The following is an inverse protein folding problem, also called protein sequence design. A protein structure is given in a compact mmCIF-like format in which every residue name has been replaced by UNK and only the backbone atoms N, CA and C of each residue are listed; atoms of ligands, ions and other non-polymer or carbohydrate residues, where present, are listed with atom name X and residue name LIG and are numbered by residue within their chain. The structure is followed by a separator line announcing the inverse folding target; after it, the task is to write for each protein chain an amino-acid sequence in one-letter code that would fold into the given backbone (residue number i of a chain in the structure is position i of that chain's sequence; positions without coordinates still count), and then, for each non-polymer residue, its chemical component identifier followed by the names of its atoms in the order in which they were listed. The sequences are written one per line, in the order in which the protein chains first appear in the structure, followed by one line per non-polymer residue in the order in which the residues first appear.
data_IF_432329248446
#
_entry.id   IF_432329248446
#
_cell.length_a   1.000
_cell.length_b   1.000
_cell.length_c   1.000
_cell.angle_alpha   90.00
_cell.angle_beta   90.00
_cell.angle_gamma   90.00
#
_symmetry.space_group_name_H-M   'P 1'
#
loop_
_entity.id
_entity.type
_entity.pdbx_description
1 polymer ?
#
# COMPACT_ATOMS: atom_id res chain seq x y z
N UNK A 1 7.08 18.00 7.66
CA UNK A 1 8.51 17.66 6.66
C UNK A 1 8.72 15.89 7.47
N UNK A 2 9.39 15.45 6.55
CA UNK A 2 10.03 14.17 6.81
C UNK A 2 10.46 14.41 8.48
N UNK A 3 10.30 13.05 9.14
CA UNK A 3 11.25 12.86 10.60
C UNK A 3 12.32 12.54 10.47
N UNK A 4 12.71 11.45 9.30
CA UNK A 4 13.96 11.23 8.98
C UNK A 4 13.92 10.38 7.41
N UNK A 5 15.36 9.56 6.83
CA UNK A 5 14.73 8.94 5.88
C UNK A 5 15.04 7.45 5.90
N UNK A 6 14.16 6.80 5.52
CA UNK A 6 14.58 5.37 5.12
C UNK A 6 15.59 4.70 3.87
N UNK A 7 16.30 4.55 4.38
CA UNK A 7 17.62 3.96 3.60
C UNK A 7 17.45 2.28 3.51
N UNK A 8 17.02 2.04 2.68
CA UNK A 8 17.15 0.48 2.57
C UNK A 8 18.73 -0.32 2.12
N UNK A 9 19.43 0.36 1.78
CA UNK A 9 20.93 0.47 1.93
C UNK A 9 21.38 -1.28 1.41
N UNK A 10 21.36 -1.98 1.60
CA UNK A 10 22.35 -3.68 0.82
C UNK A 10 20.82 -4.66 1.62
N UNK A 11 19.32 -3.88 1.96
CA UNK A 11 18.86 -5.16 2.84
C UNK A 11 18.02 -5.72 1.75
N UNK A 12 18.01 -5.55 0.33
CA UNK A 12 18.26 -6.66 -0.53
C UNK A 12 18.93 -7.39 -0.92
N UNK A 13 20.12 -7.01 -1.30
CA UNK A 13 21.28 -7.90 -1.38
C UNK A 13 21.47 -9.05 -0.08
N UNK A 14 21.23 -8.51 0.90
CA UNK A 14 21.29 -9.48 2.25
C UNK A 14 20.09 -10.49 2.31
N UNK A 15 19.27 -9.92 1.94
CA UNK A 15 17.89 -10.80 1.64
C UNK A 15 17.95 -11.97 0.38
N UNK A 16 18.70 -11.44 -0.40
CA UNK A 16 19.02 -12.43 -1.65
C UNK A 16 20.24 -12.95 -1.27
N UNK A 17 21.16 -13.17 -0.26
CA UNK A 17 21.71 -13.73 0.04
C UNK A 17 21.49 -14.94 0.88
N UNK A 18 20.55 -14.67 1.57
CA UNK A 18 19.99 -15.24 2.42
C UNK A 18 19.12 -16.13 1.93
N UNK A 19 18.38 -16.03 0.71
CA UNK A 19 17.60 -16.85 0.00
C UNK A 19 18.38 -18.01 -0.42
N UNK A 20 19.17 -17.33 -1.21
CA UNK A 20 20.37 -18.08 -1.80
C UNK A 20 20.98 -19.71 -0.86
N UNK A 21 21.17 -19.11 0.28
CA UNK A 21 21.85 -19.85 1.15
C UNK A 21 20.89 -21.41 1.67
N UNK A 22 19.42 -20.81 1.69
CA UNK A 22 18.06 -21.54 2.39
C UNK A 22 17.64 -22.16 0.90
N UNK A 23 17.17 -21.85 0.02
CA UNK A 23 16.83 -22.08 -1.74
C UNK A 23 17.29 -22.91 -2.44
N UNK A 24 19.01 -22.38 -2.47
CA UNK A 24 19.62 -22.54 -3.43
C UNK A 24 20.04 -21.68 -4.19
N UNK A 25 22.01 -21.85 -4.83
CA UNK A 25 22.39 -20.66 -5.67
C UNK A 25 21.50 -20.33 -7.24
N UNK A 26 21.73 -18.84 -6.95
CA UNK A 26 21.04 -18.66 -8.73
C UNK A 26 22.17 -17.56 -9.38
N UNK A 27 22.12 -17.84 -10.44
CA UNK A 27 23.40 -16.86 -11.05
C UNK A 27 22.37 -15.47 -10.90
N UNK A 28 23.62 -14.23 -10.97
CA UNK A 28 23.33 -12.89 -11.08
C UNK A 28 21.78 -12.41 -12.28
N UNK A 29 22.14 -12.70 -12.97
CA UNK A 29 21.03 -12.93 -14.35
C UNK A 29 19.62 -13.41 -14.02
N UNK A 30 19.97 -14.42 -12.94
CA UNK A 30 18.23 -15.17 -12.60
C UNK A 30 18.19 -15.04 -11.04
N UNK A 31 18.06 -13.72 -10.45
CA UNK A 31 18.35 -13.48 -8.94
C UNK A 31 16.97 -14.15 -8.08
N UNK A 32 16.49 -14.77 -7.25
CA UNK A 32 15.00 -14.73 -6.44
C UNK A 32 14.34 -13.69 -6.50
N UNK A 33 15.07 -12.18 -5.63
CA UNK A 33 14.46 -11.20 -6.11
C UNK A 33 14.93 -10.23 -7.40
N UNK A 34 13.64 -10.07 -8.05
CA UNK A 34 14.05 -9.28 -9.35
C UNK A 34 14.41 -7.94 -8.77
N UNK A 35 13.30 -7.01 -8.03
CA UNK A 35 13.44 -5.55 -7.65
C UNK A 35 12.58 -5.19 -6.49
N UNK A 36 13.10 -4.15 -5.95
CA UNK A 36 12.34 -3.42 -4.86
C UNK A 36 11.95 -2.10 -5.77
N UNK A 37 10.48 -2.17 -5.70
CA UNK A 37 9.67 -0.40 -5.71
C UNK A 37 8.51 -0.61 -5.33
N UNK A 38 7.78 0.39 -5.40
CA UNK A 38 6.71 1.12 -4.15
C UNK A 38 6.81 0.12 -3.14
N UNK A 39 8.10 0.02 -2.04
CA UNK A 39 8.01 -0.29 -0.75
C UNK A 39 7.43 -1.98 -1.04
N UNK A 40 7.81 -2.45 -2.21
CA UNK A 40 7.33 -3.67 -2.52
C UNK A 40 8.50 -4.56 -3.09
N UNK A 41 8.95 -5.89 -2.49
CA UNK A 41 9.52 -7.05 -2.84
C UNK A 41 8.88 -7.65 -4.13
N UNK A 42 9.64 -7.64 -5.60
CA UNK A 42 8.91 -8.65 -6.36
C UNK A 42 9.89 -9.75 -6.19
N UNK A 43 9.55 -10.90 -6.31
CA UNK A 43 10.16 -12.12 -6.45
C UNK A 43 10.10 -12.91 -7.78
N UNK A 44 10.96 -13.82 -7.94
CA UNK A 44 10.88 -13.80 -9.38
C UNK A 44 9.92 -15.52 -9.89
N UNK A 45 8.91 -14.87 -9.91
CA UNK A 45 8.01 -16.05 -10.27
C UNK A 45 7.95 -17.34 -11.21
N UNK A 46 8.52 -16.98 -12.16
CA UNK A 46 9.45 -18.15 -13.46
C UNK A 46 10.23 -18.62 -12.75
N UNK A 47 11.51 -18.31 -12.01
CA UNK A 47 12.42 -19.17 -11.20
C UNK A 47 11.66 -20.04 -10.06
N UNK A 48 10.40 -19.46 -9.43
CA UNK A 48 10.16 -20.04 -8.02
C UNK A 48 9.26 -21.11 -9.02
N UNK A 49 8.59 -21.24 -9.95
CA UNK A 49 7.73 -22.27 -10.80
C UNK A 49 8.53 -23.21 -11.70
N UNK A 50 10.07 -22.81 -11.87
CA UNK A 50 10.64 -23.81 -12.69
C UNK A 50 11.54 -24.54 -11.53
N UNK A 51 11.19 -24.25 -10.90
CA UNK A 51 11.95 -24.58 -9.19
C UNK A 51 11.05 -25.38 -8.22
N UNK A 52 10.09 -25.57 -8.64
CA UNK A 52 8.91 -26.15 -7.83
C UNK A 52 8.81 -25.55 -6.29
N UNK A 53 9.32 -23.88 -5.94
CA UNK A 53 9.50 -23.68 -5.01
C UNK A 53 7.76 -22.90 -4.65
N UNK A 54 7.66 -22.76 -2.90
CA UNK A 54 6.33 -22.26 -2.89
C UNK A 54 6.61 -20.33 -2.87
N UNK A 55 5.74 -20.04 -3.28
CA UNK A 55 6.09 -18.21 -3.59
C UNK A 55 5.57 -17.64 -1.87
N UNK A 56 4.55 -18.10 -1.29
CA UNK A 56 4.13 -17.66 -0.17
C UNK A 56 5.25 -17.96 0.97
N UNK A 57 5.89 -18.96 0.70
CA UNK A 57 6.59 -19.62 2.18
C UNK A 57 8.23 -18.88 1.32
N UNK A 58 7.89 -18.59 0.71
CA UNK A 58 9.51 -17.63 -0.09
C UNK A 58 9.13 -15.85 0.91
N UNK A 59 7.85 -15.55 -0.02
CA UNK A 59 7.09 -13.96 0.71
C UNK A 59 6.79 -13.82 2.40
N UNK A 60 6.75 -14.75 2.59
CA UNK A 60 7.14 -14.83 4.38
C UNK A 60 8.16 -14.72 4.83
N UNK A 61 9.31 -15.67 4.24
CA UNK A 61 10.29 -15.59 4.55
C UNK A 61 11.26 -14.65 4.32
N UNK A 62 11.09 -13.57 2.99
CA UNK A 62 11.92 -12.28 3.32
C UNK A 62 11.31 -11.44 3.93
N UNK A 63 9.94 -11.49 4.44
CA UNK A 63 9.44 -10.63 5.27
C UNK A 63 9.70 -10.44 6.39
N UNK A 64 10.33 -11.70 7.11
CA UNK A 64 10.67 -12.18 8.65
C UNK A 64 11.95 -11.13 8.43
N UNK A 65 12.73 -11.57 7.34
CA UNK A 65 13.98 -11.20 7.25
C UNK A 65 14.29 -9.60 7.15
N UNK A 66 13.30 -8.74 6.70
CA UNK A 66 13.38 -7.63 6.40
C UNK A 66 12.69 -6.98 7.90
N UNK A 67 11.85 -7.69 8.30
CA UNK A 67 11.27 -7.14 10.01
C UNK A 67 11.97 -6.24 10.85
N UNK A 68 13.29 -6.99 11.03
CA UNK A 68 14.22 -6.16 11.98
C UNK A 68 14.72 -5.10 11.80
N UNK A 69 15.11 -4.66 10.58
CA UNK A 69 15.15 -3.14 9.87
C UNK A 69 15.28 -2.13 10.53
N UNK A 70 15.37 -1.73 11.03
CA UNK A 70 15.47 -0.18 11.59
C UNK A 70 14.11 0.77 11.18
N UNK A 71 14.20 0.79 10.23
CA UNK A 71 14.03 1.92 9.10
C UNK A 71 12.25 1.17 8.38
N UNK A 72 12.32 0.43 8.89
CA UNK A 72 10.45 -0.31 8.77
C UNK A 72 9.99 -0.38 10.13
N UNK A 73 8.97 0.24 9.87
CA UNK A 73 7.60 0.16 10.88
C UNK A 73 7.18 -1.72 11.36
N UNK A 74 7.15 -2.31 9.49
CA UNK A 74 6.17 -3.30 9.02
C UNK A 74 7.15 -4.21 8.34
N UNK A 75 7.42 -5.39 7.82
CA UNK A 75 7.47 -6.22 6.66
C UNK A 75 6.62 -7.30 6.70
N UNK A 76 5.67 -7.48 5.19
CA UNK A 76 4.79 -8.53 5.65
C UNK A 76 4.51 -9.03 4.34
N UNK A 77 4.52 -10.61 4.47
CA UNK A 77 3.85 -11.17 3.05
C UNK A 77 2.40 -10.51 2.19
N UNK A 78 2.81 -10.28 1.06
CA UNK A 78 1.47 -10.01 0.71
C UNK A 78 0.41 -10.98 0.95
N UNK A 79 0.18 -12.41 0.67
CA UNK A 79 -0.45 -13.23 0.84
C UNK A 79 -1.16 -13.09 2.33
N UNK A 80 -0.49 -12.41 3.47
CA UNK A 80 -0.85 -12.91 4.75
C UNK A 80 -1.62 -11.08 5.05
N UNK A 81 -1.63 -9.97 4.56
CA UNK A 81 -1.75 -8.61 4.47
C UNK A 81 -3.33 -9.27 5.00
N UNK A 82 -4.22 -9.81 4.05
CA UNK A 82 -5.71 -9.79 4.29
C UNK A 82 -6.11 -10.04 5.62
N UNK A 83 -5.06 -10.82 6.51
CA UNK A 83 -5.55 -11.46 7.41
C UNK A 83 -5.65 -10.27 8.84
N UNK A 84 -4.82 -9.42 7.98
CA UNK A 84 -4.17 -8.56 9.31
C UNK A 84 -4.86 -7.10 9.45
N UNK A 85 -5.35 -7.05 7.69
CA UNK A 85 -6.27 -5.58 7.11
C UNK A 85 -7.61 -5.37 8.44
N UNK A 86 -7.81 -6.56 9.14
CA UNK A 86 -9.37 -5.83 9.94
C UNK A 86 -8.72 -5.42 11.12
N UNK A 87 -7.45 -5.06 11.84
CA UNK A 87 -7.14 -4.96 13.29
C UNK A 87 -5.84 -3.46 12.86
N UNK A 88 -5.29 -4.02 11.69
CA UNK A 88 -4.48 -2.42 10.88
C UNK A 88 -4.95 -1.89 10.42
N UNK A 89 -5.51 -0.09 10.10
CA UNK A 89 -5.37 0.13 9.03
C UNK A 89 -4.50 0.75 8.30
N UNK A 90 -3.53 0.45 8.25
CA UNK A 90 -1.99 0.85 7.75
C UNK A 90 -1.90 -0.54 6.76
N UNK A 91 -2.14 -1.75 7.26
CA UNK A 91 -2.02 -3.22 6.09
C UNK A 91 -3.32 -2.65 5.67
N UNK A 92 -4.51 -2.72 5.55
CA UNK A 92 -5.78 -2.15 5.20
C UNK A 92 -6.04 -1.42 4.01
N UNK A 93 -4.86 -0.18 4.00
CA UNK A 93 -4.71 0.39 2.61
C UNK A 93 -3.63 0.03 2.08
N UNK A 94 -2.79 -1.13 2.52
CA UNK A 94 -2.05 -1.43 1.23
C UNK A 94 -2.74 -2.77 0.39
N UNK A 95 -3.68 -3.61 1.55
CA UNK A 95 -4.19 -4.36 0.84
C UNK A 95 -5.08 -4.26 -0.62
N UNK A 96 -5.56 -2.55 -0.09
CA UNK A 96 -6.49 -1.91 -0.84
C UNK A 96 -5.54 -1.56 -2.13
N UNK A 97 -4.68 -1.14 -2.03
CA UNK A 97 -3.27 -1.01 -3.05
C UNK A 97 -2.96 -1.95 -3.76
N UNK A 98 -2.69 -3.27 -3.37
CA UNK A 98 -2.76 -4.46 -4.21
C UNK A 98 -3.37 -4.81 -4.78
N UNK A 99 -3.00 -5.44 -6.02
CA UNK A 99 -2.85 -6.00 -7.15
C UNK A 99 -2.58 -6.91 -7.55
N UNK A 100 -3.48 -8.12 -7.41
CA UNK A 100 -2.20 -9.62 -7.94
C UNK A 100 -1.93 -9.70 -9.29
N UNK A 101 -0.48 -10.52 -9.82
CA UNK A 101 0.34 -10.27 -10.83
C UNK A 101 0.74 -8.76 -11.33
N UNK A 102 0.70 -7.67 -10.73
CA UNK A 102 0.97 -6.19 -10.78
C UNK A 102 1.88 -5.98 -9.72
N UNK A 103 1.29 -5.98 -8.30
CA UNK A 103 2.22 -5.92 -7.38
C UNK A 103 3.17 -6.77 -6.89
N UNK A 104 4.00 -6.30 -5.69
CA UNK A 104 4.90 -7.31 -5.28
C UNK A 104 4.40 -8.54 -4.03
N UNK A 105 5.40 -9.33 -3.78
CA UNK A 105 5.05 -10.02 -2.80
C UNK A 105 4.88 -10.02 -1.49
N UNK A 106 6.10 -8.54 -1.28
CA UNK A 106 6.44 -8.73 0.47
C UNK A 106 6.12 -6.99 0.29
N UNK A 107 5.29 -6.60 1.36
CA UNK A 107 5.35 -4.99 1.48
C UNK A 107 6.29 -4.40 3.11
N UNK A 108 7.08 -3.57 2.18
CA UNK A 108 7.99 -3.10 3.12
C UNK A 108 7.48 -1.55 3.69
N UNK A 109 7.28 -1.71 4.31
CA UNK A 109 6.53 -0.09 5.64
C UNK A 109 7.51 0.51 5.58
N UNK A 110 7.92 1.78 5.68
CA UNK A 110 8.88 2.62 6.47
C UNK A 110 8.33 2.87 7.47
N UNK A 111 9.47 3.22 8.51
CA UNK A 111 8.83 4.30 9.97
C UNK A 111 7.80 5.03 9.66
N UNK A 112 7.03 5.94 10.60
CA UNK A 112 5.80 6.83 10.13
C UNK A 112 6.45 7.89 10.36
N UNK A 113 6.13 8.80 8.92
CA UNK A 113 6.99 10.26 8.73
C UNK A 113 9.05 9.76 8.55
N UNK A 114 9.35 8.86 7.54
CA UNK A 114 10.35 8.11 7.22
C UNK A 114 10.24 8.41 5.45
N UNK A 115 11.03 8.80 4.44
CA UNK A 115 10.53 8.97 3.21
C UNK A 115 12.42 7.92 2.45
N UNK A 116 12.05 7.35 1.79
CA UNK A 116 12.86 7.13 0.40
C UNK A 116 13.09 8.09 -0.17
N UNK A 117 13.90 9.20 -0.25
CA UNK A 117 14.19 10.66 -1.15
C UNK A 117 15.71 11.01 -0.87
N UNK A 118 15.72 12.19 -2.00
CA UNK A 118 17.33 12.84 -1.64
C UNK A 118 16.64 13.75 -0.60
N UNK A 119 18.09 14.47 -0.29
CA UNK A 119 18.25 14.48 1.05
C UNK A 119 17.76 16.32 1.24
N UNK A 120 17.18 16.28 -0.20
CA UNK A 120 16.53 17.88 0.18
C UNK A 120 15.04 17.74 -0.51
N UNK A 121 14.00 18.25 -0.63
CA UNK A 121 12.62 18.34 -0.40
C UNK A 121 12.03 17.18 0.62
N UNK A 122 10.72 16.93 -0.11
CA UNK A 122 10.13 15.77 0.41
C UNK A 122 9.21 14.96 -0.86
N UNK A 123 8.46 13.35 -0.29
CA UNK A 123 7.82 12.98 -0.88
C UNK A 123 6.66 12.39 0.01
N UNK A 124 5.82 11.68 -1.21
CA UNK A 124 4.50 10.92 -0.63
C UNK A 124 4.48 9.29 -0.78
N UNK A 125 3.37 8.88 -0.26
CA UNK A 125 2.93 7.72 -0.61
C UNK A 125 3.02 6.47 0.12
N UNK A 126 3.15 7.12 1.80
CA UNK A 126 3.15 6.14 2.84
C UNK A 126 1.73 5.72 3.02
N UNK A 127 0.99 4.75 4.02
CA UNK A 127 0.10 4.36 4.02
C UNK A 127 -0.46 5.27 5.58
N UNK A 128 0.11 6.45 5.89
CA UNK A 128 0.04 6.82 7.08
C UNK A 128 -0.97 8.35 6.80
N UNK A 129 -1.43 8.61 8.23
CA UNK A 129 -2.17 10.11 8.08
C UNK A 129 -1.69 11.12 7.43
N UNK A 130 0.03 11.56 6.99
CA UNK A 130 0.29 12.44 6.97
C UNK A 130 -0.38 12.73 4.64
N UNK A 131 -0.06 11.38 4.41
CA UNK A 131 -0.22 11.38 3.04
C UNK A 131 -1.51 10.78 2.88
N UNK A 132 -2.39 10.62 3.81
CA UNK A 132 -3.60 10.08 3.51
C UNK A 132 -4.79 10.89 3.57
N UNK A 133 -4.46 11.81 4.54
CA UNK A 133 -5.30 12.66 5.17
C UNK A 133 -5.41 13.77 3.88
N UNK A 134 -6.28 14.35 3.44
CA UNK A 134 -6.35 14.56 1.96
C UNK A 134 -8.13 15.90 2.61
N UNK A 135 -7.80 16.89 2.19
CA UNK A 135 -8.89 17.89 2.05
C UNK A 135 -10.28 17.33 0.77
N UNK A 136 -11.20 17.18 1.00
CA UNK A 136 -12.25 17.47 0.64
C UNK A 136 -13.50 18.43 0.12
N UNK A 137 -13.40 19.27 -0.82
CA UNK A 137 -14.26 20.52 -0.67
C UNK A 137 -15.68 20.29 -2.04
N UNK A 138 -16.33 20.35 -1.56
CA UNK A 138 -17.56 20.10 -2.51
C UNK A 138 -18.27 21.80 -2.25
N UNK A 139 -19.02 22.22 -3.72
CA UNK A 139 -19.03 23.68 -4.12
C UNK A 139 -20.02 23.47 -5.17
N UNK A 140 -21.10 24.14 -5.44
CA UNK A 140 -21.97 24.49 -6.38
C UNK A 140 -23.39 23.88 -6.48
N UNK A 141 -24.03 23.74 -7.48
CA UNK A 141 -25.81 23.67 -7.41
C UNK A 141 -25.87 22.36 -6.25
N UNK A 142 -26.80 22.44 -5.36
CA UNK A 142 -27.73 21.16 -4.66
C UNK A 142 -26.39 20.73 -3.36
N UNK A 143 -24.91 21.59 -3.43
CA UNK A 143 -24.14 21.26 -2.41
C UNK A 143 -24.56 22.58 -1.19
N UNK A 144 -25.19 21.80 -0.03
CA UNK A 144 -25.41 22.98 1.40
C UNK A 144 -24.18 23.12 1.94
N UNK A 145 -24.42 24.60 2.68
CA UNK A 145 -23.25 25.33 3.64
C UNK A 145 -22.82 24.20 4.60
N UNK A 146 -22.31 23.75 4.81
CA UNK A 146 -22.13 22.51 6.10
C UNK A 146 -20.44 22.63 6.09
N UNK A 147 -20.03 21.37 7.61
CA UNK A 147 -18.74 20.68 7.36
C UNK A 147 -19.20 19.48 8.00
N UNK A 148 -18.49 18.54 8.25
CA UNK A 148 -18.13 17.14 8.53
C UNK A 148 -17.18 16.81 9.27
N UNK A 149 -16.92 16.51 10.23
CA UNK A 149 -15.65 15.87 10.92
C UNK A 149 -15.94 13.94 10.61
N UNK A 150 -17.00 13.44 10.20
CA UNK A 150 -16.91 12.16 10.42
C UNK A 150 -16.03 12.02 9.50
N UNK A 151 -15.51 10.35 9.39
CA UNK A 151 -14.46 9.87 8.13
C UNK A 151 -15.19 9.59 7.17
N UNK A 152 -14.16 10.04 6.33
CA UNK A 152 -14.97 9.62 4.55
C UNK A 152 -13.38 9.03 4.17
N UNK A 153 -14.02 8.56 3.39
CA UNK A 153 -12.62 8.03 2.03
C UNK A 153 -12.87 8.50 0.85
N UNK A 154 -11.37 8.72 -0.01
CA UNK A 154 -11.46 9.48 -1.23
C UNK A 154 -12.61 8.26 -2.42
N UNK A 155 -12.90 6.78 -1.67
CA UNK A 155 -13.52 6.17 -3.08
C UNK A 155 -15.14 6.62 -2.67
N UNK A 156 -15.36 7.33 -1.81
CA UNK A 156 -16.46 7.81 -1.54
C UNK A 156 -17.10 8.81 -2.46
N UNK A 157 -16.20 10.06 -3.11
CA UNK A 157 -16.07 11.13 -3.51
C UNK A 157 -17.14 10.90 -4.77
N UNK A 158 -16.68 9.55 -5.97
CA UNK A 158 -16.99 9.25 -7.01
C UNK A 158 -19.01 8.75 -7.01
N UNK A 159 -19.19 8.19 -5.66
CA UNK A 159 -20.50 7.57 -5.69
C UNK A 159 -21.42 9.00 -5.24
N UNK A 160 -20.81 9.76 -4.55
CA UNK A 160 -21.22 11.06 -4.12
C UNK A 160 -21.99 12.14 -4.88
N UNK A 161 -20.73 12.49 -6.07
CA UNK A 161 -21.47 12.91 -6.95
C UNK A 161 -22.51 12.31 -7.94
N UNK A 162 -22.11 11.08 -8.73
CA UNK A 162 -23.20 9.75 -8.86
C UNK A 162 -24.54 10.41 -8.19
N UNK A 163 -24.72 10.31 -6.70
CA UNK A 163 -26.09 10.90 -6.88
C UNK A 163 -26.43 11.86 -6.21
N UNK A 164 -25.18 13.09 -6.16
CA UNK A 164 -26.24 14.75 -6.51
C UNK A 164 -26.59 14.67 -8.45
N UNK A 165 -25.82 14.00 -8.99
CA UNK A 165 -26.44 13.39 -10.77
C UNK A 165 -27.78 12.95 -10.77
N UNK A 166 -27.80 12.43 -9.93
CA UNK A 166 -28.77 11.00 -10.86
C UNK A 166 -28.31 10.47 -11.53
N UNK A 167 -27.30 9.61 -11.85
CA UNK A 167 -26.68 8.85 -12.53
C UNK A 167 -26.27 7.55 -11.48
N UNK A 168 -26.38 6.51 -12.17
CA UNK A 168 -25.73 4.82 -11.64
C UNK A 168 -24.28 5.15 -11.55
N UNK A 169 -24.32 4.87 -9.86
CA UNK A 169 -22.49 4.11 -9.90
C UNK A 169 -21.32 3.71 -10.95
N UNK A 170 -20.43 4.34 -10.90
CA UNK A 170 -19.46 3.73 -11.43
C UNK A 170 -19.04 1.91 -11.14
N UNK A 171 -18.71 1.32 -11.93
CA UNK A 171 -18.72 -0.18 -12.12
C UNK A 171 -17.77 -0.78 -11.06
N UNK A 172 -16.72 0.07 -10.99
CA UNK A 172 -15.74 -0.38 -9.61
C UNK A 172 -15.92 0.19 -8.33
N UNK A 173 -16.89 0.93 -7.88
CA UNK A 173 -17.25 1.46 -6.71
C UNK A 173 -17.10 0.51 -5.98
N UNK A 174 -16.58 1.33 -4.61
CA UNK A 174 -16.15 0.59 -3.17
C UNK A 174 -16.16 1.01 -2.35
N UNK A 175 -16.26 2.55 -2.38
CA UNK A 175 -16.85 3.79 -1.42
C UNK A 175 -18.29 3.99 -0.98
N UNK A 176 -18.95 4.97 -0.22
CA UNK A 176 -20.53 5.16 -0.21
C UNK A 176 -20.41 6.25 -0.27
N UNK A 177 -22.04 7.16 -0.84
CA UNK A 177 -21.67 8.28 -0.71
C UNK A 177 -22.14 9.38 0.49
N UNK A 178 -21.21 10.34 0.03
CA UNK A 178 -21.42 11.25 2.03
C UNK A 178 -22.46 11.33 2.06
N UNK A 179 -23.74 10.61 3.23
CA UNK A 179 -24.55 11.12 3.95
C UNK A 179 -24.63 12.96 4.33
N UNK A 180 -23.85 13.06 4.92
CA UNK A 180 -23.97 14.90 5.36
C UNK A 180 -24.53 15.63 4.07
N UNK A 181 -23.68 15.66 2.85
CA UNK A 181 -24.01 15.95 1.70
C UNK A 181 -24.73 15.93 1.09
N UNK A 182 -25.67 14.89 0.85
CA UNK A 182 -27.06 14.62 0.80
C UNK A 182 -28.30 14.59 1.44
N UNK A 183 -28.31 14.82 2.55
CA UNK A 183 -29.44 15.13 3.35
C UNK A 183 -29.41 16.44 4.06
N UNK A 184 -30.27 17.17 2.87
CA UNK A 184 -30.48 18.68 2.84
C UNK A 184 -32.61 18.44 2.48
N UNK A 185 -32.49 18.74 4.20
CA UNK A 185 -34.05 18.96 3.81
C UNK A 185 -35.22 20.05 3.18
N UNK A 186 -35.83 19.44 1.80
CA UNK A 186 -36.26 20.60 0.86
C UNK A 186 -35.77 20.02 -0.54
N UNK A 187 -35.18 18.74 -0.82
CA UNK A 187 -35.64 17.97 -2.10
C UNK A 187 -36.55 16.41 -1.86
#
# INVERSE_FOLDING_TARGET
MPADYWKPGNLMDEAEVLLQDRFGFTPRDKPWILRQSNDQVFLNHDLLHQRGMDRNMMARFVAERCAPHPGLSKAIAACDAPALAATDPVVERLVRGHRPGHSGDVFLVPQPGWIDYGRTGTTHGSAFAHDTHVPALFLGCGVPPGETFNTTYIRDLAPTVAQIMQTPYPNGTTGTPISDLLNTPGR
#
